data_IF_151655606747
#
_entry.id   IF_151655606747
#
_cell.length_a   1.000
_cell.length_b   1.000
_cell.length_c   1.000
_cell.angle_alpha   90.00
_cell.angle_beta   90.00
_cell.angle_gamma   90.00
#
_symmetry.space_group_name_H-M   'P 1'
#
loop_
_entity.id
_entity.type
_entity.pdbx_description
1 polymer ?
#
# COMPACT_ATOMS: atom_id res chain seq x y z
N UNK A 1 2.10 -56.65 -85.50
CA UNK A 1 1.60 -58.35 -85.45
C UNK A 1 1.09 -58.72 -84.23
N UNK A 2 -0.47 -59.05 -83.65
CA UNK A 2 -1.17 -59.49 -82.79
C UNK A 2 -1.51 -58.99 -82.08
N UNK A 3 -2.23 -58.09 -81.17
CA UNK A 3 -3.76 -58.20 -80.66
C UNK A 3 -3.95 -58.45 -79.51
N UNK A 4 -5.04 -57.54 -78.79
CA UNK A 4 -6.11 -57.86 -78.32
C UNK A 4 -6.09 -58.37 -76.68
N UNK A 5 -6.62 -57.71 -75.90
CA UNK A 5 -7.81 -57.59 -75.31
C UNK A 5 -8.41 -56.96 -73.88
N UNK A 6 -8.93 -55.99 -73.71
CA UNK A 6 -9.98 -55.57 -72.76
C UNK A 6 -9.86 -56.69 -71.71
N UNK A 7 -10.18 -55.64 -70.43
CA UNK A 7 -11.45 -55.25 -69.45
C UNK A 7 -11.59 -54.43 -68.86
N UNK A 8 -12.62 -53.80 -68.81
CA UNK A 8 -13.44 -53.09 -67.94
C UNK A 8 -13.21 -53.45 -66.24
N UNK A 9 -12.82 -52.80 -65.20
CA UNK A 9 -13.27 -53.14 -64.25
C UNK A 9 -14.22 -51.68 -63.24
N UNK A 10 -15.03 -51.37 -63.02
CA UNK A 10 -15.43 -50.29 -62.44
C UNK A 10 -15.52 -50.31 -60.82
N UNK A 11 -14.77 -50.13 -59.91
CA UNK A 11 -14.72 -50.15 -58.45
C UNK A 11 -15.23 -48.22 -58.43
N UNK A 12 -16.52 -48.95 -57.56
CA UNK A 12 -16.94 -47.81 -56.61
C UNK A 12 -16.44 -47.61 -55.51
N UNK A 13 -15.54 -46.15 -56.20
CA UNK A 13 -14.44 -45.36 -54.58
C UNK A 13 -16.09 -44.37 -53.57
N UNK A 14 -16.39 -45.19 -52.52
CA UNK A 14 -16.86 -44.72 -51.66
C UNK A 14 -16.20 -43.67 -50.71
N UNK A 15 -16.32 -42.50 -51.12
CA UNK A 15 -16.35 -41.08 -50.39
C UNK A 15 -16.85 -41.21 -48.56
N UNK A 16 -15.99 -41.53 -48.09
CA UNK A 16 -15.91 -41.39 -46.44
C UNK A 16 -15.76 -39.63 -46.23
N UNK A 17 -17.27 -38.92 -46.22
CA UNK A 17 -17.18 -37.42 -45.68
C UNK A 17 -16.76 -37.54 -43.90
N UNK A 18 -15.50 -37.39 -43.64
CA UNK A 18 -15.03 -37.46 -42.23
C UNK A 18 -15.35 -36.33 -41.87
N UNK A 19 -16.42 -35.88 -41.10
CA UNK A 19 -17.03 -34.70 -40.03
C UNK A 19 -16.31 -34.88 -39.17
N UNK A 20 -15.14 -33.78 -39.40
CA UNK A 20 -14.77 -33.51 -38.23
C UNK A 20 -15.03 -32.32 -37.36
N UNK A 21 -15.62 -33.02 -36.00
CA UNK A 21 -16.52 -32.13 -34.66
C UNK A 21 -15.15 -31.46 -34.34
N UNK A 22 -15.04 -30.01 -34.36
CA UNK A 22 -13.93 -28.84 -33.90
C UNK A 22 -15.38 -28.55 -32.49
N UNK A 23 -14.70 -29.15 -31.54
CA UNK A 23 -15.20 -29.06 -30.14
C UNK A 23 -14.57 -28.00 -29.91
N UNK A 24 -14.79 -26.34 -30.40
CA UNK A 24 -14.51 -25.29 -29.29
C UNK A 24 -14.04 -25.23 -27.98
N UNK A 25 -13.46 -25.97 -27.25
CA UNK A 25 -12.84 -25.16 -26.07
C UNK A 25 -13.68 -23.41 -25.65
N UNK A 26 -14.48 -23.49 -25.50
CA UNK A 26 -14.75 -22.01 -25.37
C UNK A 26 -13.96 -21.70 -23.43
N UNK A 27 -12.85 -21.67 -23.64
CA UNK A 27 -12.70 -21.44 -22.29
C UNK A 27 -13.11 -19.86 -21.90
N UNK A 28 -14.34 -20.29 -21.00
CA UNK A 28 -15.24 -18.98 -20.19
C UNK A 28 -13.96 -18.76 -19.17
N UNK A 29 -13.21 -17.90 -19.50
CA UNK A 29 -12.40 -16.47 -18.52
C UNK A 29 -14.07 -16.17 -17.75
N UNK A 30 -13.87 -16.96 -16.68
CA UNK A 30 -14.68 -16.64 -15.57
C UNK A 30 -14.50 -15.09 -15.48
N UNK A 31 -14.81 -13.25 -15.81
CA UNK A 31 -14.32 -11.76 -15.59
C UNK A 31 -14.64 -12.89 -14.05
N UNK A 32 -13.28 -12.42 -12.78
CA UNK A 32 -13.63 -12.71 -11.53
C UNK A 32 -14.76 -11.60 -11.31
N UNK A 33 -16.06 -11.86 -10.33
CA UNK A 33 -16.98 -10.62 -10.46
C UNK A 33 -16.33 -9.99 -9.77
N UNK A 34 -16.50 -8.67 -10.09
CA UNK A 34 -15.75 -7.31 -9.45
C UNK A 34 -16.31 -6.82 -7.82
N UNK A 35 -15.83 -6.14 -7.52
CA UNK A 35 -16.51 -5.56 -5.76
C UNK A 35 -18.13 -5.40 -6.08
N UNK A 36 -18.63 -5.55 -5.09
CA UNK A 36 -20.09 -5.57 -4.87
C UNK A 36 -19.92 -4.38 -4.92
N UNK A 37 -21.27 -3.27 -5.65
CA UNK A 37 -21.45 -1.90 -5.04
C UNK A 37 -22.98 -1.50 -4.86
N UNK A 38 -23.18 -2.31 -4.13
CA UNK A 38 -24.79 -2.68 -3.17
C UNK A 38 -25.14 -1.11 -2.87
N UNK A 39 -24.05 -0.44 -2.23
CA UNK A 39 -24.54 1.17 -1.89
C UNK A 39 -23.01 1.72 -1.79
N UNK A 40 -23.46 3.21 -1.86
CA UNK A 40 -22.20 4.47 -1.84
C UNK A 40 -20.95 3.54 -0.56
N UNK A 41 -19.72 3.80 -1.00
CA UNK A 41 -18.88 3.37 -0.02
C UNK A 41 -17.83 4.93 0.16
N UNK A 42 -17.27 4.45 1.64
CA UNK A 42 -16.36 5.75 2.24
C UNK A 42 -15.40 5.04 2.22
N UNK A 43 -14.51 6.29 1.98
CA UNK A 43 -12.49 6.52 1.60
C UNK A 43 -11.71 7.73 2.39
N UNK A 44 -11.37 6.97 3.22
CA UNK A 44 -10.50 8.30 3.82
C UNK A 44 -8.87 8.13 3.83
N UNK A 45 -8.08 9.69 2.99
CA UNK A 45 -7.30 9.82 2.81
C UNK A 45 -6.87 10.68 4.48
N UNK A 46 -5.54 10.49 4.72
CA UNK A 46 -4.68 11.36 5.51
C UNK A 46 -3.35 12.38 5.14
N UNK A 47 -3.13 13.29 5.41
CA UNK A 47 -1.99 14.12 5.03
C UNK A 47 -0.86 13.24 5.47
N UNK A 48 0.10 13.00 4.64
CA UNK A 48 1.55 12.42 4.81
C UNK A 48 1.98 12.58 3.85
N UNK A 49 3.06 13.63 3.58
CA UNK A 49 4.10 13.32 3.30
C UNK A 49 3.90 13.61 1.06
N UNK A 50 4.68 12.55 0.49
CA UNK A 50 3.86 11.94 -1.10
C UNK A 50 2.80 11.03 -0.73
N UNK A 51 2.68 10.68 0.26
CA UNK A 51 1.49 9.44 -0.34
C UNK A 51 -0.11 10.80 -0.52
N UNK A 52 0.17 11.84 0.32
CA UNK A 52 -1.17 13.03 0.31
C UNK A 52 -1.09 14.06 0.73
N UNK A 53 -1.26 14.89 -0.22
CA UNK A 53 -1.01 16.51 -0.11
C UNK A 53 -2.57 17.07 0.22
N UNK A 54 -3.38 17.39 1.43
CA UNK A 54 -4.66 18.35 1.17
C UNK A 54 -4.12 19.64 0.88
N UNK A 55 -3.33 20.26 0.34
CA UNK A 55 -3.13 21.60 -0.01
C UNK A 55 -3.53 21.71 -1.65
N UNK A 56 -2.66 20.32 -2.13
CA UNK A 56 -2.45 20.47 -3.81
C UNK A 56 -3.05 18.85 -4.20
N UNK A 57 -4.34 18.80 -3.51
CA UNK A 57 -4.66 17.61 -4.14
C UNK A 57 -4.11 16.40 -4.59
N UNK A 58 -2.50 16.27 -4.10
CA UNK A 58 -2.16 14.99 -5.13
C UNK A 58 -1.29 14.24 -3.94
N UNK A 59 -0.88 13.23 -4.35
CA UNK A 59 -0.09 12.10 -3.58
C UNK A 59 -0.32 10.72 -4.20
N UNK A 60 0.31 9.61 -4.05
CA UNK A 60 0.47 8.06 -3.95
C UNK A 60 -0.75 7.87 -3.82
N UNK A 61 -1.66 8.05 -2.57
CA UNK A 61 -2.84 7.51 -1.98
C UNK A 61 -4.05 8.29 -2.82
N UNK A 62 -3.89 9.32 -3.12
CA UNK A 62 -4.78 9.88 -4.12
C UNK A 62 -4.76 9.22 -5.70
N UNK A 63 -3.58 8.94 -6.32
CA UNK A 63 -3.69 8.63 -7.35
C UNK A 63 -4.44 6.92 -7.82
N UNK A 64 -3.73 5.96 -6.29
CA UNK A 64 -4.19 4.96 -5.97
C UNK A 64 -5.78 4.85 -5.64
N UNK A 65 -6.13 5.63 -4.99
CA UNK A 65 -7.63 5.78 -4.70
C UNK A 65 -8.25 6.20 -6.56
N UNK A 66 -8.09 6.99 -7.08
CA UNK A 66 -8.41 7.62 -8.18
C UNK A 66 -8.73 5.87 -9.08
N UNK A 67 -7.55 4.88 -9.40
CA UNK A 67 -8.02 4.45 -10.14
C UNK A 67 -8.72 3.01 -9.59
N UNK A 68 -8.37 3.08 -7.78
CA UNK A 68 -9.63 1.96 -7.41
C UNK A 68 -10.49 2.00 -7.51
N UNK A 69 -11.35 3.45 -7.63
CA UNK A 69 -12.70 3.71 -7.58
C UNK A 69 -13.30 3.37 -9.48
N UNK A 70 -12.16 4.14 -10.25
CA UNK A 70 -12.32 3.68 -11.70
C UNK A 70 -12.60 2.48 -11.73
N UNK A 71 -11.80 1.25 -11.61
CA UNK A 71 -11.90 0.18 -11.93
C UNK A 71 -12.74 -0.47 -11.28
N UNK A 72 -13.34 -0.21 -9.67
CA UNK A 72 -14.22 -0.89 -9.22
C UNK A 72 -15.87 -0.32 -9.70
N UNK A 73 -15.66 0.97 -9.94
CA UNK A 73 -16.95 1.44 -10.91
C UNK A 73 -18.12 1.76 -9.97
N UNK A 74 -17.66 1.50 -8.52
CA UNK A 74 -18.20 1.93 -7.42
C UNK A 74 -18.39 3.29 -7.02
N UNK A 75 -19.61 3.62 -6.64
CA UNK A 75 -19.53 5.29 -5.71
C UNK A 75 -19.01 5.09 -4.71
N UNK A 76 -18.03 6.05 -4.31
CA UNK A 76 -17.02 6.37 -2.92
C UNK A 76 -16.92 7.55 -2.81
N UNK A 77 -16.94 8.15 -1.84
CA UNK A 77 -16.96 9.43 -1.63
C UNK A 77 -15.80 9.37 -0.68
N UNK A 78 -14.66 9.98 -1.27
CA UNK A 78 -13.60 10.75 -0.17
C UNK A 78 -13.60 11.98 0.87
N UNK A 79 -12.82 11.35 2.01
CA UNK A 79 -12.89 12.28 2.78
C UNK A 79 -11.37 12.45 3.02
N UNK A 80 -10.62 13.78 4.10
CA UNK A 80 -9.79 13.85 4.60
C UNK A 80 -9.22 14.14 6.29
N UNK A 81 -9.01 13.44 6.73
CA UNK A 81 -9.20 13.47 8.32
C UNK A 81 -7.61 12.84 8.83
N UNK A 82 -7.39 13.02 10.28
CA UNK A 82 -6.36 12.60 11.04
C UNK A 82 -6.11 10.89 11.04
N UNK A 83 -5.06 10.63 10.99
CA UNK A 83 -4.93 8.82 11.18
C UNK A 83 -5.26 7.91 12.12
N UNK A 84 -5.36 8.78 13.37
CA UNK A 84 -6.54 8.12 14.61
C UNK A 84 -7.66 8.16 14.25
N UNK A 85 -8.34 9.13 13.77
CA UNK A 85 -9.47 9.07 13.43
C UNK A 85 -10.70 8.32 12.54
N UNK A 86 -9.31 7.83 11.14
CA UNK A 86 -9.36 6.42 10.83
C UNK A 86 -9.80 5.53 11.33
N UNK A 87 -8.35 5.03 11.98
CA UNK A 87 -9.09 3.88 12.78
C UNK A 87 -10.20 3.77 13.38
N UNK A 88 -10.06 4.83 13.93
CA UNK A 88 -11.71 4.26 14.88
C UNK A 88 -13.10 4.41 14.24
N UNK A 89 -12.81 4.99 13.00
CA UNK A 89 -14.20 4.75 12.23
C UNK A 89 -14.17 3.36 11.48
N UNK A 90 -12.71 2.66 11.19
CA UNK A 90 -12.75 1.56 10.05
C UNK A 90 -13.24 0.68 11.39
N UNK A 91 -12.94 0.60 12.18
CA UNK A 91 -13.40 -0.11 14.03
C UNK A 91 -14.47 -0.31 14.51
N UNK A 92 -15.36 0.84 13.85
CA UNK A 92 -17.01 1.34 14.25
C UNK A 92 -17.70 0.60 13.26
N UNK A 93 -17.12 0.71 12.30
CA UNK A 93 -17.72 0.43 10.64
C UNK A 93 -18.37 1.39 9.77
N UNK A 94 -18.19 2.43 10.42
CA UNK A 94 -18.35 4.02 9.29
C UNK A 94 -18.01 4.96 8.62
N UNK A 95 -16.52 3.81 8.45
CA UNK A 95 -15.78 3.73 7.59
C UNK A 95 -15.33 2.73 6.45
N UNK A 96 -15.81 2.57 5.13
CA UNK A 96 -15.25 1.54 4.60
C UNK A 96 -13.40 0.85 4.11
N UNK A 97 -13.25 2.31 3.87
CA UNK A 97 -11.26 2.12 3.24
C UNK A 97 -10.92 3.25 3.95
N UNK A 98 -9.59 2.99 4.48
CA UNK A 98 -8.64 4.05 4.09
C UNK A 98 -7.44 3.12 3.19
N UNK A 99 -6.32 3.57 2.98
CA UNK A 99 -5.04 3.96 2.47
C UNK A 99 -3.47 3.90 3.40
N UNK A 100 -2.84 2.84 3.19
CA UNK A 100 -1.47 3.11 3.35
C UNK A 100 -1.50 2.51 5.08
N UNK A 101 -1.59 1.35 5.01
CA UNK A 101 -2.21 0.74 6.47
C UNK A 101 -0.97 -0.09 6.63
N UNK A 102 -0.73 -0.45 7.91
CA UNK A 102 -0.35 -1.71 8.00
C UNK A 102 -0.95 -2.06 9.40
N UNK A 103 -0.65 -3.64 9.16
CA UNK A 103 -1.51 -5.03 10.33
C UNK A 103 -0.66 -4.17 11.66
N UNK A 104 -1.35 -4.81 12.36
CA UNK A 104 -1.32 -5.36 14.18
C UNK A 104 -2.12 -5.91 14.51
N UNK A 105 -2.02 -7.08 15.75
CA UNK A 105 -2.53 -7.85 16.18
C UNK A 105 -4.14 -7.15 16.50
N UNK A 106 -3.84 -6.21 17.37
CA UNK A 106 -4.93 -5.26 17.55
C UNK A 106 -5.81 -4.99 16.08
N UNK A 107 -4.97 -4.14 15.09
CA UNK A 107 -6.40 -4.00 14.24
C UNK A 107 -6.72 -4.92 13.37
N UNK A 108 -5.78 -6.45 13.29
CA UNK A 108 -6.31 -7.36 12.62
C UNK A 108 -7.79 -8.07 13.29
N UNK A 109 -8.31 -7.27 14.28
CA UNK A 109 -9.28 -7.75 15.05
C UNK A 109 -10.39 -7.24 14.30
N UNK A 110 -10.65 -6.18 13.75
CA UNK A 110 -11.52 -5.11 12.91
C UNK A 110 -11.13 -4.42 11.89
N UNK A 111 -10.11 -5.04 11.05
CA UNK A 111 -9.38 -4.69 9.44
C UNK A 111 -8.60 -5.59 8.83
N UNK A 112 -9.45 -5.67 7.74
CA UNK A 112 -8.80 -6.63 6.49
C UNK A 112 -7.86 -5.78 5.77
N UNK A 113 -6.97 -5.99 4.75
CA UNK A 113 -5.55 -5.35 3.98
C UNK A 113 -5.63 -6.46 3.00
N UNK A 114 -5.51 -5.33 2.16
CA UNK A 114 -5.02 -5.54 0.58
C UNK A 114 -3.60 -4.72 0.40
N UNK A 115 -2.47 -5.44 0.27
CA UNK A 115 -1.18 -5.04 0.69
C UNK A 115 -0.51 -4.55 -1.13
N UNK A 116 -0.26 -3.36 -1.30
CA UNK A 116 -0.08 -2.71 -2.79
C UNK A 116 1.53 -2.13 -2.85
N UNK A 117 1.97 -1.79 -1.69
CA UNK A 117 3.33 -1.35 -1.05
C UNK A 117 4.34 -1.73 -0.42
N UNK A 118 5.79 -1.57 0.33
CA UNK A 118 5.89 -1.98 1.50
C UNK A 118 7.09 -1.25 1.38
N UNK A 119 7.29 -0.96 2.61
CA UNK A 119 8.22 0.61 3.22
C UNK A 119 8.83 0.27 3.97
N UNK A 120 10.70 1.06 4.18
CA UNK A 120 11.05 0.87 5.87
C UNK A 120 10.84 2.01 6.44
N UNK A 121 11.00 2.07 7.47
CA UNK A 121 11.00 2.98 8.75
C UNK A 121 12.51 3.31 9.20
N UNK A 122 12.95 4.55 9.18
CA UNK A 122 14.16 5.27 9.51
C UNK A 122 14.19 6.30 10.91
N UNK A 123 15.20 5.91 11.65
CA UNK A 123 15.29 7.49 12.31
C UNK A 123 15.71 8.77 11.92
N UNK A 124 15.39 9.89 11.69
CA UNK A 124 15.56 11.09 12.02
C UNK A 124 16.32 11.68 12.92
N UNK A 125 17.02 11.77 13.27
CA UNK A 125 17.89 12.21 14.74
C UNK A 125 18.56 13.82 14.44
N UNK A 126 18.02 14.50 15.60
CA UNK A 126 19.30 15.69 15.47
C UNK A 126 20.90 15.27 15.43
N UNK A 127 21.88 16.13 14.80
CA UNK A 127 23.34 16.00 15.05
C UNK A 127 24.00 16.19 16.29
N UNK A 128 23.24 17.34 16.88
CA UNK A 128 23.84 17.39 18.54
C UNK A 128 23.53 16.56 18.88
N UNK A 129 22.58 15.61 19.27
CA UNK A 129 22.50 14.34 20.23
C UNK A 129 23.30 13.59 19.67
N UNK A 130 24.59 13.45 18.99
CA UNK A 130 25.37 12.40 18.43
C UNK A 130 24.66 10.59 18.68
N UNK A 131 23.93 10.63 18.22
CA UNK A 131 23.24 9.03 18.12
C UNK A 131 23.38 8.66 16.51
N UNK A 132 24.07 6.80 16.91
CA UNK A 132 24.26 6.68 15.49
C UNK A 132 23.51 5.15 15.09
N UNK A 133 22.92 4.83 16.17
CA UNK A 133 21.92 3.77 16.47
C UNK A 133 20.36 3.83 17.46
N UNK A 134 19.62 3.07 16.95
CA UNK A 134 18.31 3.12 18.12
C UNK A 134 18.97 3.07 19.66
N UNK A 135 19.70 1.96 20.17
CA UNK A 135 20.26 1.61 21.40
C UNK A 135 21.31 2.62 22.08
N UNK A 136 21.71 3.77 20.69
CA UNK A 136 22.38 4.87 21.45
C UNK A 136 21.33 6.00 21.98
N UNK A 137 19.80 6.12 20.95
CA UNK A 137 19.22 7.01 21.40
C UNK A 137 18.38 6.42 22.51
N UNK A 138 17.88 5.27 22.67
CA UNK A 138 17.53 4.85 24.01
C UNK A 138 18.17 5.57 25.36
N UNK A 139 20.05 4.95 25.28
CA UNK A 139 20.37 5.01 26.32
C UNK A 139 20.62 6.08 27.18
N UNK A 140 20.77 7.48 26.43
CA UNK A 140 20.55 8.54 26.20
C UNK A 140 19.35 8.76 27.14
N UNK A 141 18.81 9.27 28.61
CA UNK A 141 17.58 9.37 28.86
C UNK A 141 16.69 10.55 28.82
N UNK A 142 17.88 11.23 28.44
CA UNK A 142 17.28 13.27 27.93
C UNK A 142 16.78 13.09 26.58
N UNK A 143 17.12 12.39 25.95
CA UNK A 143 16.14 12.29 24.46
C UNK A 143 15.06 12.13 24.60
N UNK A 144 14.14 13.06 23.66
CA UNK A 144 12.69 13.03 22.64
C UNK A 144 12.35 12.21 21.82
N UNK A 145 11.59 11.50 21.61
CA UNK A 145 11.31 11.05 19.99
C UNK A 145 9.62 11.95 20.04
N UNK A 146 9.61 12.24 19.05
CA UNK A 146 8.41 12.55 17.99
C UNK A 146 7.81 11.42 17.28
N UNK A 147 6.69 11.16 17.53
CA UNK A 147 5.60 10.32 16.59
C UNK A 147 4.30 10.74 16.35
N UNK A 148 3.87 10.54 15.52
CA UNK A 148 2.42 10.54 14.94
C UNK A 148 1.48 9.56 15.62
N UNK A 149 0.35 10.17 16.27
CA UNK A 149 -0.06 9.62 16.54
C UNK A 149 -1.12 8.61 16.45
N UNK A 150 -1.33 6.82 16.76
CA UNK A 150 -2.09 5.93 16.29
C UNK A 150 -1.20 5.45 14.67
N UNK A 151 0.56 5.49 14.80
CA UNK A 151 0.98 5.09 13.73
C UNK A 151 1.64 3.68 14.34
N UNK A 152 2.09 2.91 13.63
CA UNK A 152 2.57 1.98 13.97
C UNK A 152 3.99 1.67 13.03
N UNK A 153 5.10 1.13 13.61
CA UNK A 153 6.08 1.06 12.24
C UNK A 153 6.30 -1.22 11.88
N UNK A 154 7.88 -1.05 12.02
CA UNK A 154 8.59 -2.11 11.72
C UNK A 154 8.47 -3.17 13.16
N UNK A 155 8.35 -4.12 13.33
CA UNK A 155 8.93 -4.44 14.84
C UNK A 155 10.07 -4.28 15.99
N UNK A 156 10.78 -4.21 15.46
CA UNK A 156 12.03 -3.23 15.80
C UNK A 156 11.81 -1.76 16.68
N UNK A 157 11.24 -0.86 15.54
CA UNK A 157 10.75 -0.11 15.92
C UNK A 157 9.62 0.14 16.73
N UNK A 158 8.76 -0.47 16.60
CA UNK A 158 7.66 -0.48 17.39
C UNK A 158 8.24 -0.62 18.82
N UNK A 159 8.95 -1.30 19.23
CA UNK A 159 9.29 -2.15 20.58
C UNK A 159 10.50 -0.49 21.08
N UNK A 160 11.40 -0.15 20.33
CA UNK A 160 11.88 1.38 20.81
C UNK A 160 10.74 2.03 21.06
N UNK A 161 9.81 2.59 20.41
CA UNK A 161 8.73 3.35 20.91
C UNK A 161 8.23 2.90 22.06
N UNK A 162 7.62 1.50 22.06
CA UNK A 162 6.78 1.68 23.46
C UNK A 162 7.87 0.87 24.59
N UNK A 163 9.13 1.24 24.46
CA UNK A 163 10.44 1.96 25.29
C UNK A 163 10.26 3.02 25.92
N UNK A 164 10.68 3.91 25.12
CA UNK A 164 10.62 5.17 25.02
C UNK A 164 8.91 6.00 25.70
N UNK A 165 7.96 5.54 25.45
CA UNK A 165 6.47 5.53 25.57
C UNK A 165 6.72 5.16 27.30
N UNK A 166 6.91 3.80 27.55
CA UNK A 166 7.02 3.63 29.59
C UNK A 166 7.97 4.42 30.23
N UNK A 167 8.65 5.06 29.65
CA UNK A 167 9.80 6.45 29.70
C UNK A 167 9.42 7.71 30.02
N UNK A 168 8.11 8.16 29.42
CA UNK A 168 7.36 8.88 29.13
C UNK A 168 8.38 9.91 28.26
N UNK A 169 8.89 9.27 27.53
CA UNK A 169 9.81 9.89 26.02
C UNK A 169 9.24 10.26 24.94
N UNK A 170 7.97 10.07 24.56
CA UNK A 170 7.34 10.15 23.63
C UNK A 170 6.89 11.68 23.55
N UNK A 171 6.45 12.14 22.13
CA UNK A 171 5.88 13.46 21.87
C UNK A 171 5.02 12.92 20.87
N UNK A 172 3.70 13.02 20.60
CA UNK A 172 2.68 12.60 20.22
C UNK A 172 2.12 13.70 19.31
N UNK A 173 2.14 13.96 17.72
CA UNK A 173 1.60 15.00 17.10
C UNK A 173 0.33 14.44 15.68
N UNK A 174 -0.47 15.13 15.55
CA UNK A 174 -1.30 14.54 14.83
C UNK A 174 -0.74 14.40 13.10
N UNK A 175 0.04 14.57 12.59
CA UNK A 175 1.06 14.69 11.08
C UNK A 175 2.59 14.81 11.80
N UNK A 176 3.24 15.07 10.51
CA UNK A 176 4.58 15.47 10.03
C UNK A 176 4.97 16.55 10.53
N UNK A 177 4.03 17.57 10.18
CA UNK A 177 4.97 19.26 10.23
C UNK A 177 4.79 19.62 11.47
N UNK A 178 3.98 19.52 12.48
CA UNK A 178 4.20 19.52 13.91
C UNK A 178 5.42 18.99 14.51
N UNK A 179 5.97 17.93 13.80
CA UNK A 179 6.83 17.03 14.64
C UNK A 179 8.46 17.48 13.88
N UNK A 180 8.06 18.44 12.68
CA UNK A 180 9.44 19.42 11.95
C UNK A 180 9.22 20.34 12.55
N UNK A 181 8.60 20.99 13.09
CA UNK A 181 8.40 22.34 14.04
C UNK A 181 9.22 21.92 15.20
N UNK A 182 9.00 21.41 16.17
CA UNK A 182 9.36 20.89 17.10
C UNK A 182 10.89 20.16 17.67
N UNK A 183 11.04 19.41 16.33
CA UNK A 183 12.75 19.03 15.70
C UNK A 183 13.45 19.69 15.81
N UNK A 184 12.91 20.97 14.95
CA UNK A 184 14.10 22.37 14.47
C UNK A 184 14.02 23.05 15.49
N UNK A 185 13.13 23.16 16.21
CA UNK A 185 13.59 23.70 17.81
C UNK A 185 13.99 23.06 19.23
N UNK A 186 14.74 22.05 18.52
CA UNK A 186 15.03 21.43 19.97
C UNK A 186 14.57 20.85 20.92
N UNK A 187 12.87 21.03 20.57
CA UNK A 187 11.81 20.14 21.50
C UNK A 187 12.14 18.68 21.52
N UNK A 188 11.92 17.86 20.57
CA UNK A 188 12.13 16.39 20.73
C UNK A 188 13.30 15.83 19.33
N UNK A 189 14.81 15.26 19.76
CA UNK A 189 15.70 15.02 19.27
C UNK A 189 15.42 14.17 18.21
N UNK A 190 14.51 13.33 17.96
CA UNK A 190 14.56 12.23 16.43
C UNK A 190 12.97 12.13 16.48
N UNK A 191 12.51 11.82 15.41
CA UNK A 191 10.86 11.04 15.07
C UNK A 191 11.62 10.35 13.97
N UNK A 192 10.45 9.24 13.82
CA UNK A 192 10.36 7.73 12.85
C UNK A 192 9.75 8.91 11.32
N UNK A 193 10.53 8.84 10.37
CA UNK A 193 10.39 8.84 8.79
C UNK A 193 10.24 7.56 8.20
N UNK A 194 9.75 8.01 7.16
CA UNK A 194 9.97 7.01 5.89
C UNK A 194 10.11 7.93 4.22
N UNK A 195 10.21 7.37 3.28
CA UNK A 195 10.85 7.95 2.33
C UNK A 195 9.91 8.60 1.29
N UNK A 196 8.76 8.40 1.88
CA UNK A 196 7.34 9.73 1.59
C UNK A 196 7.53 10.83 2.26
N UNK A 197 8.46 10.95 2.92
CA UNK A 197 8.59 12.21 4.42
C UNK A 197 9.84 12.74 3.62
N UNK A 198 10.97 12.15 2.95
CA UNK A 198 11.83 12.80 2.61
C UNK A 198 12.53 13.94 1.65
N UNK A 199 11.48 13.91 1.20
CA UNK A 199 11.38 15.25 0.26
C UNK A 199 10.42 16.42 0.71
N UNK A 200 10.16 16.44 1.63
CA UNK A 200 9.56 17.56 2.33
C UNK A 200 10.39 18.04 3.27
N UNK A 201 11.32 17.17 3.93
CA UNK A 201 12.89 16.96 4.77
C UNK A 201 13.69 17.67 3.31
N UNK A 202 13.67 17.58 2.69
CA UNK A 202 15.35 17.63 1.67
C UNK A 202 15.13 19.21 1.05
N UNK A 203 14.02 20.01 1.53
CA UNK A 203 13.75 21.10 1.11
C UNK A 203 13.87 22.51 2.23
N UNK A 204 14.59 21.94 3.38
CA UNK A 204 13.95 22.68 4.82
C UNK A 204 15.45 22.54 5.38
N UNK A 205 15.67 23.74 6.57
CA UNK A 205 17.27 23.59 7.17
C UNK A 205 17.05 22.71 7.82
N UNK A 206 16.09 21.48 8.29
CA UNK A 206 16.21 20.66 9.18
C UNK A 206 17.21 19.14 8.56
N UNK A 207 17.32 19.60 7.23
CA UNK A 207 18.43 18.18 6.54
C UNK A 207 19.57 18.72 6.99
N UNK A 208 20.16 19.95 6.95
CA UNK A 208 21.81 20.41 7.58
C UNK A 208 21.88 19.89 8.95
N UNK A 209 20.46 19.72 9.82
CA UNK A 209 21.04 19.63 11.29
C UNK A 209 20.57 18.30 11.74
N UNK A 210 20.03 17.36 10.97
CA UNK A 210 19.70 15.90 10.86
C UNK A 210 20.39 14.43 10.51
N UNK A 211 20.42 13.80 11.29
CA UNK A 211 20.73 12.66 10.29
C UNK A 211 19.94 11.36 9.96
N UNK A 212 19.84 10.53 9.66
CA UNK A 212 19.09 9.34 8.96
C UNK A 212 20.27 8.16 9.37
N UNK A 213 19.29 7.16 10.32
CA UNK A 213 19.64 6.01 11.08
C UNK A 213 18.63 4.99 10.35
N UNK A 214 19.08 3.82 10.22
CA UNK A 214 18.21 2.74 9.25
C UNK A 214 18.10 2.19 10.72
N UNK A 215 16.46 1.99 11.07
CA UNK A 215 16.32 1.19 12.50
C UNK A 215 16.60 -0.14 12.37
N UNK A 216 16.97 -1.26 11.21
CA UNK A 216 17.22 -2.65 11.27
C UNK A 216 15.76 -3.40 10.61
N UNK A 217 14.35 -2.58 10.75
CA UNK A 217 13.68 -2.96 10.55
C UNK A 217 13.45 -3.88 8.65
N UNK A 218 13.44 -4.93 8.68
CA UNK A 218 13.11 -5.32 7.07
C UNK A 218 11.53 -3.93 6.72
N UNK A 219 11.23 -4.13 5.39
CA UNK A 219 10.01 -3.73 4.42
C UNK A 219 8.93 -4.29 5.41
N UNK A 220 7.93 -3.14 5.67
CA UNK A 220 6.71 -3.83 6.06
C UNK A 220 5.82 -3.54 5.33
N UNK A 221 4.81 -4.60 4.76
CA UNK A 221 3.93 -4.39 3.52
C UNK A 221 2.93 -3.40 4.53
N UNK A 222 2.51 -2.19 3.22
CA UNK A 222 0.89 -0.92 3.35
C UNK A 222 0.19 -1.54 2.37
N UNK A 223 -0.94 -1.44 2.73
CA UNK A 223 -2.32 -1.42 2.04
C UNK A 223 -3.43 -1.14 1.98
N UNK A 224 -4.69 -1.20 1.33
CA UNK A 224 -6.22 -0.68 1.50
C UNK A 224 -6.46 -1.40 2.60
N UNK A 225 -7.15 -0.68 3.35
CA UNK A 225 -7.32 -0.69 4.75
C UNK A 225 -9.05 -0.85 4.53
N UNK A 226 -9.73 -2.16 4.97
CA UNK A 226 -10.97 -2.56 4.62
C UNK A 226 -11.11 -3.17 6.05
N UNK A 227 -13.09 -2.31 6.57
CA UNK A 227 -13.28 -2.35 7.71
C UNK A 227 -13.63 -3.70 7.99
N UNK A 228 -13.92 -4.70 8.88
CA UNK A 228 -14.62 -6.04 8.79
C UNK A 228 -16.06 -6.19 9.96
N UNK A 229 -15.96 -4.97 9.80
CA UNK A 229 -17.93 -4.33 10.22
C UNK A 229 -18.49 -3.82 8.97
N UNK A 230 -18.23 -3.23 8.05
CA UNK A 230 -18.82 -2.71 6.72
C UNK A 230 -19.20 -3.30 5.98
N UNK A 231 -18.07 -4.21 5.63
CA UNK A 231 -17.49 -5.14 4.70
C UNK A 231 -17.84 -6.93 4.88
N UNK A 232 -18.27 -7.35 4.49
CA UNK A 232 -18.35 -8.68 4.47
C UNK A 232 -16.72 -9.34 4.11
N UNK A 233 -16.59 -10.84 4.20
CA UNK A 233 -15.12 -11.62 3.88
C UNK A 233 -15.14 -11.94 2.49
N UNK A 234 -16.10 -11.85 1.76
CA UNK A 234 -16.57 -12.30 0.46
C UNK A 234 -15.70 -10.80 -0.48
N UNK A 235 -16.90 -9.65 0.43
CA UNK A 235 -16.53 -8.18 -0.49
C UNK A 235 -14.98 -7.98 -0.29
N UNK A 236 -14.64 -7.95 0.89
CA UNK A 236 -12.76 -8.17 0.85
C UNK A 236 -12.32 -8.61 0.36
N UNK A 237 -12.51 -10.18 -0.05
CA UNK A 237 -11.66 -10.78 -1.02
C UNK A 237 -11.56 -10.18 -2.25
N UNK A 238 -13.10 -9.48 -2.95
CA UNK A 238 -13.34 -8.87 -4.60
C UNK A 238 -12.37 -7.78 -4.73
N UNK A 239 -11.74 -7.06 -3.24
CA UNK A 239 -11.32 -5.36 -3.14
C UNK A 239 -9.41 -5.94 -3.48
N UNK A 240 -9.92 -7.47 -2.52
CA UNK A 240 -7.96 -7.88 -2.36
C UNK A 240 -7.61 -8.16 -4.17
N UNK A 241 -8.58 -8.73 -4.78
CA UNK A 241 -8.40 -9.55 -5.73
C UNK A 241 -8.47 -8.07 -7.12
N UNK A 242 -9.04 -6.99 -6.93
CA UNK A 242 -8.70 -5.59 -7.31
C UNK A 242 -7.79 -4.96 -7.25
N UNK A 243 -7.08 -5.15 -5.70
CA UNK A 243 -5.97 -4.85 -5.95
C UNK A 243 -4.57 -5.00 -5.93
N UNK A 244 -5.16 -6.82 -6.28
CA UNK A 244 -3.56 -7.81 -6.73
C UNK A 244 -3.96 -7.57 -8.44
N UNK A 245 -4.88 -6.91 -9.11
CA UNK A 245 -4.97 -7.15 -10.41
C UNK A 245 -3.86 -5.72 -10.63
N UNK A 246 -4.15 -4.89 -9.43
CA UNK A 246 -3.47 -3.33 -9.78
C UNK A 246 -2.08 -3.65 -9.84
N UNK A 247 -1.50 -4.06 -9.15
CA UNK A 247 0.21 -4.62 -8.97
C UNK A 247 0.38 -5.48 -10.07
N UNK A 248 -0.25 -7.02 -10.71
CA UNK A 248 -0.08 -7.52 -11.32
C UNK A 248 0.23 -6.84 -13.05
N UNK A 249 -0.24 -6.21 -13.22
CA UNK A 249 -0.29 -5.16 -14.17
C UNK A 249 0.42 -4.39 -14.88
N UNK A 250 1.22 -3.83 -13.25
CA UNK A 250 2.05 -2.67 -13.02
C UNK A 250 1.76 -1.08 -12.91
N UNK A 251 0.07 -1.01 -12.29
CA UNK A 251 -0.10 0.00 -12.23
C UNK A 251 0.06 0.86 -11.00
N UNK A 252 0.31 0.06 -10.17
CA UNK A 252 1.28 0.17 -8.64
C UNK A 252 2.18 0.41 -8.59
N UNK A 253 3.29 0.25 -9.39
CA UNK A 253 4.41 0.54 -9.98
C UNK A 253 4.41 1.49 -10.71
N UNK A 254 3.60 2.10 -12.10
CA UNK A 254 3.62 3.24 -12.64
C UNK A 254 2.98 4.91 -12.12
N UNK A 255 2.13 4.54 -10.93
CA UNK A 255 1.87 5.22 -9.67
C UNK A 255 3.45 5.81 -9.15
N UNK A 256 4.23 4.58 -8.51
CA UNK A 256 4.74 5.33 -7.59
C UNK A 256 5.91 5.78 -8.33
N UNK A 257 6.79 5.50 -9.34
CA UNK A 257 7.51 6.07 -10.73
C UNK A 257 6.82 7.61 -10.67
N UNK A 258 5.58 7.96 -11.02
CA UNK A 258 5.61 9.24 -10.76
C UNK A 258 6.20 10.28 -9.20
N UNK A 259 6.65 9.34 -8.44
CA UNK A 259 7.04 10.37 -6.71
C UNK A 259 8.72 10.05 -6.26
N UNK A 260 8.94 8.52 -7.40
CA UNK A 260 10.41 8.26 -6.77
C UNK A 260 11.26 7.71 -8.46
N UNK A 261 12.19 7.13 -8.13
CA UNK A 261 13.18 6.94 -8.94
C UNK A 261 12.60 5.47 -9.39
N UNK A 262 12.96 4.63 -10.11
CA UNK A 262 12.42 3.65 -11.01
C UNK A 262 12.84 2.44 -10.06
N UNK A 263 14.30 2.80 -9.79
CA UNK A 263 14.28 1.54 -9.13
C UNK A 263 14.13 1.67 -7.51
N UNK A 264 13.46 2.68 -6.85
CA UNK A 264 12.71 2.72 -5.29
C UNK A 264 11.34 2.42 -5.66
N UNK A 265 11.15 2.78 -6.83
CA UNK A 265 9.44 2.55 -6.96
C UNK A 265 9.54 1.19 -7.42
N UNK A 266 10.39 0.44 -8.10
CA UNK A 266 9.98 -1.33 -7.98
C UNK A 266 10.52 -1.70 -6.68
N UNK A 267 11.79 -1.00 -6.02
CA UNK A 267 12.24 -2.07 -4.92
C UNK A 267 10.67 -1.64 -3.70
N UNK A 268 9.55 -1.10 -3.78
CA UNK A 268 8.86 -0.61 -2.63
C UNK A 268 7.23 -1.64 -3.13
N UNK A 269 7.42 -1.73 -4.69
CA UNK A 269 6.27 -2.31 -5.15
C UNK A 269 6.30 -3.96 -5.50
N UNK A 270 7.51 -4.05 -5.74
CA UNK A 270 7.49 -5.57 -5.86
C UNK A 270 7.86 -6.05 -4.96
N UNK A 271 7.46 -7.18 -4.35
CA UNK A 271 7.21 -8.23 -3.18
C UNK A 271 6.31 -9.29 -2.82
#
# INVERSE_FOLDING_TARGET
>A
MVTLLTRRGMWFMRRWVGAALLLGLAGHCAAADGPACGRPLTLALHEHGLLYSATTDTGIDKDFADELVKRSGCRVTVSVMARARIWELIESGALDFSLSGITSEARDKFAGFAWYFSNKYYLLVRNDAKVRELASFEANTKLQLGVIRSFRYGPKTNQFVDRLTAENRITYAAGLEPLYQILALDRIQGMIIEPFDYSQVAGRAIRDITTIIDTGDGAVPHGLIMSKRSLTATEQAKWQALVQSMRADGTVLRIFEKYFSPELARAMTVF
#
